data_IF_962376013289
#
_entry.id   IF_962376013289
#
_cell.length_a   1.000
_cell.length_b   1.000
_cell.length_c   1.000
_cell.angle_alpha   90.00
_cell.angle_beta   90.00
_cell.angle_gamma   90.00
#
_symmetry.space_group_name_H-M   'P 1'
#
loop_
_entity.id
_entity.type
_entity.pdbx_description
1 polymer ?
#
# COMPACT_ATOMS: atom_id res chain seq x y z
N UNK A 1 -16.87 -8.36 10.04
CA UNK A 1 -16.32 -7.46 8.67
C UNK A 1 -15.00 -7.65 9.16
N UNK A 2 -14.26 -7.59 8.27
CA UNK A 2 -12.99 -7.69 8.13
C UNK A 2 -11.43 -6.39 8.50
N UNK A 3 -11.07 -7.07 10.07
CA UNK A 3 -10.47 -5.89 10.44
C UNK A 3 -9.97 -5.26 9.65
N UNK A 4 -8.79 -6.45 8.55
CA UNK A 4 -8.14 -6.11 7.77
C UNK A 4 -8.51 -4.87 6.71
N UNK A 5 -9.36 -4.73 6.29
CA UNK A 5 -9.88 -3.95 5.50
C UNK A 5 -10.60 -2.43 6.79
N UNK A 6 -11.06 -2.24 7.35
CA UNK A 6 -10.83 -1.64 8.23
C UNK A 6 -9.66 -0.82 8.70
N UNK A 7 -8.79 -1.73 8.97
CA UNK A 7 -6.89 -0.78 8.91
C UNK A 7 -6.56 -0.51 7.72
N UNK A 8 -6.82 -0.57 6.61
CA UNK A 8 -6.45 -0.11 5.16
C UNK A 8 -7.63 1.28 5.44
N UNK A 9 -8.67 1.13 5.31
CA UNK A 9 -9.80 2.59 5.49
C UNK A 9 -9.61 3.57 6.42
N UNK A 10 -9.01 2.87 8.24
CA UNK A 10 -8.82 4.24 8.66
C UNK A 10 -7.27 4.52 9.06
N UNK A 11 -6.40 3.78 8.58
CA UNK A 11 -4.82 3.79 8.92
C UNK A 11 -3.91 3.95 7.96
N UNK A 12 -4.02 3.13 7.18
CA UNK A 12 -3.27 3.04 5.57
C UNK A 12 -3.60 3.91 4.60
N UNK A 13 -4.55 3.99 3.79
CA UNK A 13 -4.77 4.65 2.87
C UNK A 13 -4.82 6.37 3.49
N UNK A 14 -5.47 6.90 4.51
CA UNK A 14 -4.79 7.94 4.76
C UNK A 14 -3.74 8.69 4.67
N UNK A 15 -2.82 7.69 5.23
CA UNK A 15 -1.35 8.22 5.65
C UNK A 15 -0.77 7.86 4.01
N UNK A 16 -0.95 6.89 3.71
CA UNK A 16 -0.30 7.01 2.18
C UNK A 16 -0.51 8.21 1.17
N UNK A 17 -1.79 8.43 1.26
CA UNK A 17 -2.71 9.71 0.81
C UNK A 17 -1.59 10.97 1.50
N UNK A 18 -1.86 11.17 2.88
CA UNK A 18 -0.94 12.21 3.26
C UNK A 18 0.49 12.50 3.13
N UNK A 19 1.21 11.31 2.10
CA UNK A 19 2.46 11.36 2.12
C UNK A 19 2.85 11.20 -0.10
N UNK A 20 1.37 11.35 -0.40
CA UNK A 20 1.50 11.81 -1.63
C UNK A 20 1.67 10.56 -2.76
N UNK A 21 1.36 9.48 -2.08
CA UNK A 21 1.89 8.25 -2.98
C UNK A 21 0.59 7.94 -3.46
N UNK A 22 -0.78 7.66 -3.03
CA UNK A 22 -1.59 7.63 -3.78
C UNK A 22 -2.62 8.52 -3.69
N UNK A 23 -3.58 8.88 -4.77
CA UNK A 23 -4.66 9.43 -4.37
C UNK A 23 -5.99 8.79 -3.64
N UNK A 24 -7.05 8.87 -2.97
CA UNK A 24 -7.37 7.63 -2.30
C UNK A 24 -9.17 8.49 -2.32
N UNK A 25 -10.03 8.40 -3.37
CA UNK A 25 -11.57 8.37 -3.22
C UNK A 25 -12.19 7.92 -2.34
N UNK A 26 -12.56 8.26 -0.77
CA UNK A 26 -13.37 7.52 -0.10
C UNK A 26 -14.67 7.14 -0.45
N UNK A 27 -15.72 8.03 -0.77
CA UNK A 27 -16.50 7.60 -1.33
C UNK A 27 -17.21 6.76 -2.56
N UNK A 28 -16.08 7.09 -3.77
CA UNK A 28 -15.84 6.01 -4.97
C UNK A 28 -15.12 4.92 -4.15
N UNK A 29 -14.25 4.77 -3.16
CA UNK A 29 -13.82 3.70 -2.74
C UNK A 29 -12.90 3.01 -4.12
N UNK A 30 -11.77 4.26 -4.78
CA UNK A 30 -10.97 4.29 -5.44
C UNK A 30 -9.49 4.58 -4.75
N UNK A 31 -8.60 3.95 -5.37
CA UNK A 31 -7.51 4.48 -4.96
C UNK A 31 -6.36 4.07 -6.56
N UNK A 32 -5.80 5.23 -6.79
CA UNK A 32 -5.10 5.57 -8.57
C UNK A 32 -3.73 6.11 -7.56
N UNK A 33 -2.58 6.32 -8.66
CA UNK A 33 -1.47 7.03 -8.04
C UNK A 33 -1.21 8.37 -7.54
N UNK A 34 -0.89 8.48 -6.60
CA UNK A 34 -0.52 10.01 -6.54
C UNK A 34 0.93 10.21 -7.37
N UNK A 35 1.46 11.41 -7.14
CA UNK A 35 2.70 12.21 -7.85
C UNK A 35 3.56 11.94 -7.25
N UNK A 36 3.44 11.25 -6.00
CA UNK A 36 5.26 10.47 -5.51
C UNK A 36 5.24 9.01 -6.23
N UNK A 37 4.28 8.74 -6.06
CA UNK A 37 4.13 7.16 -6.54
C UNK A 37 5.20 6.64 -7.00
N UNK A 38 6.01 6.94 -8.04
CA UNK A 38 7.02 6.45 -8.65
C UNK A 38 8.26 6.36 -7.40
N UNK A 39 8.64 7.39 -6.96
CA UNK A 39 9.66 7.32 -5.58
C UNK A 39 9.70 5.92 -5.05
N UNK A 40 8.36 5.58 -4.54
CA UNK A 40 8.35 4.30 -3.88
C UNK A 40 9.21 3.14 -4.54
N UNK A 41 9.14 3.12 -6.24
CA UNK A 41 9.33 2.06 -6.97
C UNK A 41 10.64 1.18 -6.64
N UNK A 42 11.42 1.97 -6.72
CA UNK A 42 13.05 1.14 -6.37
C UNK A 42 13.23 0.67 -4.77
N UNK A 43 12.48 1.35 -4.23
CA UNK A 43 12.42 0.12 -2.61
C UNK A 43 11.74 -1.16 -2.59
N UNK A 44 10.24 -0.49 -3.41
CA UNK A 44 9.44 -1.83 -3.57
C UNK A 44 9.92 -3.12 -4.60
N UNK A 45 10.75 -2.37 -5.59
CA UNK A 45 11.11 -3.48 -7.02
C UNK A 45 12.56 -4.19 -5.85
N UNK A 46 13.48 -3.31 -5.03
CA UNK A 46 14.05 -3.98 -4.13
C UNK A 46 13.73 -4.86 -2.77
N UNK A 47 12.69 -4.84 -2.44
CA UNK A 47 11.74 -5.89 -1.70
C UNK A 47 11.44 -6.84 -2.16
N UNK A 48 10.24 -6.88 -3.42
CA UNK A 48 10.04 -7.71 -4.33
C UNK A 48 10.91 -8.56 -4.47
N UNK A 49 12.64 -8.12 -5.36
CA UNK A 49 13.70 -8.86 -5.62
C UNK A 49 14.07 -10.01 -4.38
N UNK A 50 14.18 -9.21 -3.14
CA UNK A 50 14.55 -9.68 -1.96
C UNK A 50 13.70 -11.12 -1.54
N UNK A 51 12.33 -11.05 -2.10
CA UNK A 51 10.83 -11.64 -1.57
C UNK A 51 11.36 -13.02 -3.04
N UNK A 52 11.80 -13.14 -3.96
CA UNK A 52 12.09 -14.06 -4.39
C UNK A 52 13.05 -15.09 -4.05
N UNK A 53 13.98 -14.79 -3.09
CA UNK A 53 15.02 -15.51 -2.75
C UNK A 53 14.61 -16.02 -1.23
N UNK A 54 13.78 -15.62 -0.65
CA UNK A 54 13.30 -16.02 0.83
C UNK A 54 11.99 -15.43 0.52
N UNK A 55 10.59 -16.51 0.24
CA UNK A 55 9.11 -16.36 0.47
C UNK A 55 8.87 -15.40 1.89
N UNK A 56 8.51 -14.30 1.95
CA UNK A 56 7.84 -13.53 3.27
C UNK A 56 6.38 -14.44 3.68
N UNK A 57 6.88 -15.54 3.97
CA UNK A 57 4.93 -15.71 4.68
C UNK A 57 4.13 -14.30 5.42
N UNK A 58 3.55 -13.92 4.31
CA UNK A 58 2.81 -12.39 5.18
C UNK A 58 1.87 -12.61 4.41
N UNK A 59 1.06 -13.75 4.77
CA UNK A 59 -0.55 -14.01 4.43
C UNK A 59 -0.53 -14.87 5.37
N UNK A 60 -0.17 -15.28 6.84
CA UNK A 60 -1.09 -16.29 7.60
C UNK A 60 -0.68 -15.93 8.94
N UNK A 61 -2.06 -15.56 9.65
CA UNK A 61 -2.61 -15.52 10.90
C UNK A 61 -3.97 -15.23 10.54
#
# INVERSE_FOLDING_TARGET
MDEELLRLHHVHLPKLADYGFIEWDRDAHVVTKGPRFDEMRPLLELLIDQQKEETVVLLRE
#
